data_IF_468426151789
#
_entry.id   IF_468426151789
#
_cell.length_a   1.000
_cell.length_b   1.000
_cell.length_c   1.000
_cell.angle_alpha   90.00
_cell.angle_beta   90.00
_cell.angle_gamma   90.00
#
_symmetry.space_group_name_H-M   'P 1'
#
loop_
_entity.id
_entity.type
_entity.pdbx_description
1 polymer ?
#
# COMPACT_ATOMS: atom_id res chain seq x y z
N UNK A 1 66.17 31.96 31.31
CA UNK A 1 66.63 30.80 31.53
C UNK A 1 66.07 30.07 32.19
N UNK A 2 64.97 28.80 31.50
CA UNK A 2 65.57 28.06 30.87
C UNK A 2 65.02 26.56 31.25
N UNK A 3 63.64 26.32 30.92
CA UNK A 3 63.24 25.09 30.37
C UNK A 3 63.55 23.92 31.36
N UNK A 4 62.41 23.17 31.43
CA UNK A 4 61.72 21.72 31.59
C UNK A 4 60.04 21.46 30.78
N UNK A 5 60.57 21.02 29.55
CA UNK A 5 58.68 20.58 28.69
C UNK A 5 58.81 19.28 29.32
N UNK A 6 57.10 19.19 29.77
CA UNK A 6 56.88 17.89 29.81
C UNK A 6 56.47 16.77 28.27
N UNK A 7 56.82 16.50 27.95
CA UNK A 7 56.32 15.20 27.23
C UNK A 7 55.08 14.98 27.07
N UNK A 8 53.91 15.06 25.85
CA UNK A 8 52.76 14.43 25.88
C UNK A 8 53.13 12.82 24.89
N UNK A 9 52.74 11.65 25.82
CA UNK A 9 52.56 10.91 24.86
C UNK A 9 51.10 10.64 24.39
N UNK A 10 50.91 10.24 23.44
CA UNK A 10 49.92 9.95 22.48
C UNK A 10 49.34 8.42 22.94
N UNK A 11 48.14 7.87 23.70
CA UNK A 11 47.08 7.18 23.94
C UNK A 11 46.49 6.65 22.13
N UNK A 12 47.07 5.67 22.03
CA UNK A 12 46.42 5.01 20.69
C UNK A 12 45.62 4.12 21.84
N UNK A 13 44.16 3.94 21.34
CA UNK A 13 43.61 2.88 21.39
C UNK A 13 43.59 1.78 20.94
N UNK A 14 44.08 0.11 21.87
CA UNK A 14 44.04 -0.58 21.43
C UNK A 14 43.13 -1.50 20.31
N UNK A 15 43.36 -2.08 19.26
CA UNK A 15 42.23 -2.43 18.39
C UNK A 15 42.82 -4.38 18.72
N UNK A 16 41.20 -4.39 19.49
CA UNK A 16 40.59 -5.36 19.81
C UNK A 16 40.33 -6.44 18.09
N UNK A 17 41.41 -6.68 17.43
CA UNK A 17 41.50 -8.19 16.29
C UNK A 17 39.88 -9.31 17.02
N UNK A 18 39.10 -9.04 16.80
CA UNK A 18 38.08 -10.08 16.88
C UNK A 18 38.30 -10.98 16.07
N UNK A 19 38.96 -12.51 15.62
CA UNK A 19 39.07 -12.98 14.84
C UNK A 19 37.59 -13.89 14.79
N UNK A 20 37.16 -13.24 13.31
CA UNK A 20 36.28 -13.99 13.08
C UNK A 20 36.72 -14.95 12.27
N UNK A 21 35.50 -16.19 12.95
CA UNK A 21 36.15 -17.58 12.31
C UNK A 21 34.17 -17.51 11.18
N UNK A 22 34.61 -17.91 9.88
CA UNK A 22 33.64 -18.25 8.87
C UNK A 22 32.29 -18.67 9.70
N UNK A 23 32.44 -19.84 10.72
CA UNK A 23 30.76 -20.56 10.97
C UNK A 23 30.39 -19.57 12.25
N UNK A 24 30.68 -18.74 11.99
CA UNK A 24 29.66 -17.77 13.18
C UNK A 24 29.01 -16.67 12.43
N UNK A 25 28.87 -16.81 11.15
CA UNK A 25 27.46 -16.32 10.01
C UNK A 25 26.10 -16.81 10.75
N UNK A 26 26.63 -17.95 10.25
CA UNK A 26 25.09 -18.64 10.06
C UNK A 26 24.31 -19.22 11.36
N UNK A 27 24.70 -18.66 12.40
CA UNK A 27 24.57 -19.17 14.02
C UNK A 27 23.42 -18.55 14.47
N UNK A 28 23.46 -16.85 13.63
CA UNK A 28 22.76 -15.90 14.49
C UNK A 28 21.62 -15.52 13.75
N UNK A 29 20.92 -16.22 12.94
CA UNK A 29 19.77 -16.01 12.15
C UNK A 29 18.68 -16.90 12.90
N UNK A 30 17.88 -15.70 13.53
CA UNK A 30 16.79 -16.18 14.43
C UNK A 30 15.80 -16.61 13.19
N UNK A 31 15.49 -17.75 12.72
CA UNK A 31 14.90 -18.22 12.08
C UNK A 31 13.13 -17.29 12.32
N UNK A 32 12.65 -16.84 13.49
CA UNK A 32 11.49 -16.02 13.54
C UNK A 32 11.62 -14.54 13.34
N UNK A 33 12.96 -14.29 12.68
CA UNK A 33 12.93 -12.55 12.22
C UNK A 33 13.20 -12.80 10.70
N UNK A 34 13.06 -13.83 10.06
CA UNK A 34 12.76 -14.00 8.81
C UNK A 34 11.62 -14.94 8.31
N UNK A 35 11.12 -15.59 9.03
CA UNK A 35 9.62 -16.07 8.62
C UNK A 35 8.63 -14.72 8.29
N UNK A 36 8.51 -15.20 7.17
CA UNK A 36 7.11 -14.17 6.13
C UNK A 36 6.02 -15.09 7.42
N UNK A 37 5.55 -13.80 7.86
CA UNK A 37 4.20 -14.16 8.20
C UNK A 37 3.23 -15.12 7.45
N UNK A 38 3.01 -16.50 8.28
CA UNK A 38 2.77 -17.71 7.74
C UNK A 38 1.26 -17.90 7.37
N UNK A 39 1.00 -16.53 6.50
CA UNK A 39 -0.78 -16.77 5.58
C UNK A 39 -0.16 -16.52 3.99
N UNK A 40 1.04 -15.77 3.99
CA UNK A 40 1.54 -15.72 2.54
C UNK A 40 1.94 -17.04 1.83
N UNK A 41 2.90 -18.01 2.39
CA UNK A 41 3.58 -19.82 1.44
C UNK A 41 2.29 -20.18 0.98
N UNK A 42 0.74 -20.07 1.61
CA UNK A 42 -0.67 -21.23 1.46
C UNK A 42 -1.13 -20.77 0.33
N UNK A 43 -1.04 -19.94 -0.85
CA UNK A 43 -2.09 -19.28 -1.76
C UNK A 43 -1.27 -20.77 -2.72
N UNK A 44 0.04 -20.53 -3.11
CA UNK A 44 1.35 -21.42 -4.06
C UNK A 44 0.59 -23.10 -3.96
N UNK A 45 0.21 -23.07 -3.02
CA UNK A 45 -0.09 -24.65 -2.57
C UNK A 45 -1.77 -25.03 -3.33
N UNK A 46 -2.31 -24.42 -3.19
CA UNK A 46 -3.66 -24.36 -3.58
C UNK A 46 -4.27 -24.67 -4.97
N UNK A 47 -5.15 -25.27 -5.04
CA UNK A 47 -5.53 -25.86 -6.42
C UNK A 47 -6.80 -24.22 -6.50
N UNK A 48 -6.92 -24.43 -7.88
CA UNK A 48 -8.06 -23.86 -9.08
C UNK A 48 -9.04 -23.38 -8.32
N UNK A 49 -9.98 -24.77 -7.97
CA UNK A 49 -11.13 -24.84 -7.31
C UNK A 49 -10.90 -24.32 -5.75
N UNK A 50 -10.09 -24.63 -5.14
CA UNK A 50 -10.04 -24.19 -3.78
C UNK A 50 -10.09 -22.56 -3.46
N UNK A 51 -9.10 -21.87 -4.66
CA UNK A 51 -8.98 -20.43 -4.78
C UNK A 51 -10.19 -19.97 -4.94
N UNK A 52 -11.04 -20.25 -6.04
CA UNK A 52 -12.42 -19.97 -6.24
C UNK A 52 -13.40 -20.08 -4.90
N UNK A 53 -13.37 -21.36 -4.36
CA UNK A 53 -14.04 -21.46 -2.96
C UNK A 53 -13.35 -19.80 -1.92
N UNK A 54 -12.91 -19.84 -1.86
CA UNK A 54 -12.04 -19.08 -1.15
C UNK A 54 -12.39 -17.56 -1.33
N UNK A 55 -11.95 -17.08 -2.39
CA UNK A 55 -11.94 -15.77 -2.58
C UNK A 55 -13.43 -15.34 -3.75
N UNK A 56 -14.28 -16.41 -4.67
CA UNK A 56 -15.12 -15.84 -5.12
C UNK A 56 -14.55 -14.75 -6.39
N UNK A 57 -13.51 -14.32 -6.51
CA UNK A 57 -13.08 -13.00 -7.80
C UNK A 57 -13.49 -13.76 -8.97
N UNK A 58 -13.70 -14.70 -9.54
CA UNK A 58 -13.90 -15.64 -10.77
C UNK A 58 -12.43 -16.37 -11.21
N UNK A 59 -12.53 -16.72 -12.67
CA UNK A 59 -11.13 -17.32 -13.48
C UNK A 59 -10.92 -16.15 -14.44
N UNK A 60 -9.82 -16.08 -15.26
CA UNK A 60 -9.09 -15.45 -16.28
C UNK A 60 -8.58 -16.68 -17.38
N UNK A 61 -8.85 -16.37 -18.46
CA UNK A 61 -8.90 -17.36 -19.37
C UNK A 61 -8.12 -16.66 -20.35
N UNK A 62 -6.40 -16.98 -20.33
CA UNK A 62 -5.63 -16.42 -21.49
C UNK A 62 -4.76 -17.48 -22.32
N UNK A 63 -3.79 -16.91 -23.24
CA UNK A 63 -2.76 -18.13 -23.92
C UNK A 63 -1.45 -17.66 -23.72
N UNK A 64 -0.21 -18.33 -23.55
CA UNK A 64 0.74 -17.14 -24.18
C UNK A 64 1.74 -18.72 -25.35
N UNK A 65 2.66 -17.72 -26.11
CA UNK A 65 3.58 -18.19 -27.09
C UNK A 65 4.35 -17.46 -27.18
N UNK A 66 5.87 -17.77 -27.70
CA UNK A 66 7.04 -17.26 -27.99
C UNK A 66 7.23 -17.67 -29.34
N UNK A 67 7.52 -16.60 -30.17
CA UNK A 67 7.63 -16.73 -31.48
C UNK A 67 8.96 -16.75 -31.94
N UNK A 68 10.47 -17.53 -32.08
CA UNK A 68 11.40 -18.27 -32.16
C UNK A 68 11.93 -17.90 -32.83
N UNK A 69 11.03 -17.56 -34.24
CA UNK A 69 11.60 -16.86 -35.81
C UNK A 69 11.63 -15.14 -35.45
N UNK A 70 10.42 -14.66 -34.61
CA UNK A 70 10.58 -13.02 -34.58
C UNK A 70 10.75 -12.98 -33.42
N UNK A 71 11.51 -13.62 -31.89
CA UNK A 71 11.69 -12.76 -30.82
C UNK A 71 10.77 -12.07 -30.38
N UNK A 72 9.79 -12.64 -29.85
CA UNK A 72 8.88 -12.23 -29.16
C UNK A 72 7.43 -13.03 -28.82
N UNK A 73 7.31 -12.48 -27.44
CA UNK A 73 6.44 -13.26 -26.64
C UNK A 73 4.60 -12.81 -26.43
N UNK A 74 4.22 -13.70 -27.16
CA UNK A 74 2.70 -13.21 -27.46
C UNK A 74 1.67 -13.56 -26.20
N UNK A 75 1.22 -12.93 -26.11
CA UNK A 75 -0.03 -13.21 -24.73
C UNK A 75 -1.43 -13.03 -25.17
N UNK A 76 -1.80 -13.48 -25.07
CA UNK A 76 -3.35 -13.43 -25.67
C UNK A 76 -4.59 -13.35 -24.28
N UNK A 77 -5.37 -12.55 -24.26
CA UNK A 77 -6.32 -12.17 -23.35
C UNK A 77 -7.48 -12.53 -23.84
N UNK A 78 -8.30 -13.89 -23.61
CA UNK A 78 -9.28 -14.40 -24.19
C UNK A 78 -10.73 -13.88 -23.53
N UNK A 79 -10.53 -14.40 -22.62
CA UNK A 79 -12.11 -13.91 -21.47
C UNK A 79 -12.00 -14.27 -20.03
N UNK A 80 -12.96 -14.19 -19.41
CA UNK A 80 -13.29 -13.88 -17.90
C UNK A 80 -14.53 -14.50 -17.65
N UNK A 81 -14.69 -15.13 -16.66
CA UNK A 81 -15.89 -15.94 -15.75
C UNK A 81 -15.92 -15.23 -14.63
N UNK A 82 -17.24 -15.45 -13.71
CA UNK A 82 -17.96 -15.39 -12.70
C UNK A 82 -17.18 -14.26 -11.96
N UNK A 83 -16.89 -13.60 -12.57
CA UNK A 83 -16.17 -11.85 -12.23
C UNK A 83 -17.12 -11.37 -11.20
N UNK A 84 -17.02 -10.57 -9.42
CA UNK A 84 -18.10 -10.33 -8.95
C UNK A 84 -18.70 -9.15 -9.16
N UNK A 85 -19.68 -8.80 -8.82
CA UNK A 85 -20.13 -7.15 -9.23
C UNK A 85 -18.97 -6.24 -8.66
N UNK A 86 -19.12 -4.90 -9.31
CA UNK A 86 -18.45 -3.95 -8.69
C UNK A 86 -18.44 -3.73 -6.81
N UNK A 87 -17.34 -3.26 -6.66
CA UNK A 87 -17.16 -2.71 -5.10
C UNK A 87 -18.45 -1.93 -4.35
N UNK A 88 -18.48 -1.11 -5.55
CA UNK A 88 -19.22 0.19 -5.62
C UNK A 88 -21.07 0.00 -5.85
N UNK A 89 -21.29 -1.26 -5.62
CA UNK A 89 -22.56 -1.75 -6.19
C UNK A 89 -23.69 -1.07 -5.15
N UNK A 90 -24.27 0.14 -5.43
CA UNK A 90 -25.41 0.60 -4.67
C UNK A 90 -26.50 -0.38 -5.48
N UNK A 91 -27.43 -1.01 -4.37
CA UNK A 91 -28.40 -1.84 -4.74
C UNK A 91 -29.57 -1.13 -5.38
N UNK A 92 -29.62 0.41 -5.09
CA UNK A 92 -30.84 1.38 -5.16
C UNK A 92 -30.44 1.40 -6.86
N UNK A 93 -29.41 1.38 -7.46
CA UNK A 93 -28.28 1.99 -8.66
C UNK A 93 -28.33 1.04 -9.50
N UNK A 94 -29.52 0.16 -10.36
CA UNK A 94 -28.99 -0.92 -11.56
C UNK A 94 -27.95 -0.45 -12.48
N UNK A 95 -27.72 0.46 -12.46
CA UNK A 95 -26.47 1.24 -13.86
C UNK A 95 -25.28 0.35 -13.13
N UNK A 96 -25.26 0.32 -11.94
CA UNK A 96 -23.78 -0.52 -11.01
C UNK A 96 -23.91 -1.97 -10.73
N UNK A 97 -24.95 -2.75 -11.14
CA UNK A 97 -24.70 -3.81 -11.35
C UNK A 97 -23.72 -4.96 -11.76
N UNK A 98 -22.89 -4.15 -12.96
CA UNK A 98 -22.04 -5.07 -14.02
C UNK A 98 -20.92 -4.26 -14.21
N UNK A 99 -19.52 -4.76 -13.87
CA UNK A 99 -18.38 -4.25 -14.48
C UNK A 99 -18.25 -3.84 -15.05
N UNK A 100 -17.19 -2.98 -15.32
CA UNK A 100 -16.35 -2.70 -16.54
C UNK A 100 -14.97 -3.12 -17.04
N UNK A 101 -14.58 -4.15 -16.58
CA UNK A 101 -13.57 -5.16 -16.70
C UNK A 101 -12.85 -4.59 -17.89
N UNK A 102 -11.43 -4.55 -17.69
CA UNK A 102 -9.99 -4.42 -18.45
C UNK A 102 -8.99 -5.50 -18.19
N UNK A 103 -8.02 -6.01 -18.55
CA UNK A 103 -6.92 -6.38 -17.78
C UNK A 103 -5.57 -5.89 -18.37
N UNK A 104 -4.90 -5.44 -17.17
CA UNK A 104 -3.80 -5.26 -17.55
C UNK A 104 -2.29 -6.35 -17.71
N UNK A 105 -1.61 -6.24 -18.56
CA UNK A 105 -0.83 -7.31 -18.65
C UNK A 105 0.78 -6.57 -18.50
N UNK A 106 1.90 -7.31 -17.58
CA UNK A 106 2.82 -6.67 -17.67
C UNK A 106 3.92 -8.25 -16.92
N UNK A 107 5.02 -7.97 -17.31
CA UNK A 107 6.25 -9.22 -17.41
C UNK A 107 7.07 -8.47 -16.31
N UNK A 108 6.79 -8.89 -15.12
CA UNK A 108 7.48 -9.18 -13.74
C UNK A 108 9.15 -9.74 -13.75
N UNK A 109 10.44 -9.19 -13.42
CA UNK A 109 10.18 -7.46 -12.72
C UNK A 109 10.34 -5.87 -13.52
N UNK A 110 10.07 -6.06 -14.75
CA UNK A 110 9.77 -4.72 -15.60
C UNK A 110 8.06 -4.66 -15.57
N UNK A 111 8.13 -3.33 -14.54
CA UNK A 111 6.65 -2.74 -14.98
C UNK A 111 6.25 -1.89 -15.78
N UNK A 112 7.30 -1.02 -16.15
CA UNK A 112 7.59 0.14 -16.89
C UNK A 112 6.37 -0.68 -18.36
N UNK A 113 6.86 -1.54 -18.70
CA UNK A 113 6.29 -2.06 -20.33
C UNK A 113 5.22 -2.68 -20.05
N UNK A 114 4.30 -2.14 -19.45
CA UNK A 114 2.62 -3.07 -19.05
C UNK A 114 1.67 -2.21 -20.48
N UNK A 115 1.16 -3.41 -20.70
CA UNK A 115 -0.03 -3.60 -21.60
C UNK A 115 -1.23 -3.29 -21.35
N UNK A 116 -2.92 -3.12 -21.83
CA UNK A 116 -3.74 -3.03 -21.39
C UNK A 116 -5.17 -3.22 -22.28
N UNK A 117 -5.84 -4.22 -22.44
CA UNK A 117 -7.42 -4.62 -22.80
C UNK A 117 -7.62 -3.07 -23.04
N UNK A 118 -9.02 -3.47 -24.33
CA UNK A 118 -9.91 -2.34 -24.14
C UNK A 118 -10.83 -2.80 -22.87
N UNK A 119 -11.98 -2.04 -22.66
CA UNK A 119 -12.83 -1.98 -21.44
C UNK A 119 -13.84 -2.83 -22.04
N UNK A 120 -14.60 -3.71 -21.54
CA UNK A 120 -15.48 -4.54 -21.75
C UNK A 120 -16.74 -4.04 -20.74
N UNK A 121 -17.77 -3.18 -21.41
CA UNK A 121 -18.75 -2.38 -20.56
C UNK A 121 -19.87 -3.38 -20.31
N UNK A 122 -20.07 -3.28 -18.82
CA UNK A 122 -21.31 -3.93 -18.05
C UNK A 122 -21.67 -5.57 -17.90
N UNK A 123 -20.49 -5.60 -17.67
CA UNK A 123 -20.30 -7.49 -17.81
C UNK A 123 -19.39 -8.16 -16.63
N UNK A 124 -20.06 -9.40 -16.30
CA UNK A 124 -19.23 -10.07 -15.39
C UNK A 124 -18.37 -11.51 -16.19
N UNK A 125 -18.70 -11.33 -17.18
CA UNK A 125 -18.14 -12.17 -18.47
C UNK A 125 -17.29 -11.97 -20.06
N UNK A 126 -16.56 -10.80 -19.42
CA UNK A 126 -15.73 -10.43 -20.54
C UNK A 126 -15.38 -11.08 -21.06
N UNK A 127 -15.67 -11.03 -22.88
CA UNK A 127 -14.96 -11.75 -23.89
C UNK A 127 -13.75 -10.40 -24.67
N UNK A 128 -12.59 -10.62 -24.20
CA UNK A 128 -11.45 -9.68 -24.64
C UNK A 128 -11.14 -10.00 -25.99
N UNK A 129 -10.17 -11.19 -26.58
CA UNK A 129 -9.56 -11.81 -27.87
C UNK A 129 -9.14 -10.61 -27.86
N UNK A 130 -8.26 -10.08 -27.33
CA UNK A 130 -6.84 -9.24 -27.75
C UNK A 130 -5.60 -9.77 -27.60
N UNK A 131 -4.94 -9.37 -28.64
CA UNK A 131 -3.16 -10.08 -28.44
C UNK A 131 -2.23 -9.25 -28.35
N UNK A 132 -0.96 -9.00 -27.97
CA UNK A 132 -0.19 -8.94 -27.51
C UNK A 132 1.30 -9.26 -27.54
N UNK A 133 2.46 -8.77 -28.07
CA UNK A 133 3.43 -9.01 -27.98
C UNK A 133 4.63 -8.22 -27.17
N UNK A 134 5.41 -8.86 -26.66
CA UNK A 134 6.61 -8.27 -26.19
C UNK A 134 7.40 -8.91 -26.79
N UNK A 135 8.30 -7.90 -26.98
CA UNK A 135 9.58 -7.63 -27.83
C UNK A 135 10.89 -8.38 -26.61
N UNK A 136 11.01 -9.29 -26.51
CA UNK A 136 12.04 -9.72 -25.24
C UNK A 136 12.86 -11.18 -25.90
N UNK A 137 14.17 -11.39 -25.75
CA UNK A 137 14.83 -12.62 -26.09
C UNK A 137 14.35 -13.88 -25.23
N UNK A 138 14.01 -15.31 -25.82
CA UNK A 138 13.89 -16.09 -25.57
C UNK A 138 14.40 -16.59 -24.01
N UNK A 139 16.05 -16.61 -23.89
CA UNK A 139 16.33 -16.82 -22.45
C UNK A 139 15.70 -15.64 -21.22
N UNK A 140 15.51 -14.90 -21.77
CA UNK A 140 14.52 -13.78 -20.61
C UNK A 140 13.22 -13.92 -20.59
N UNK A 141 12.74 -14.20 -21.66
CA UNK A 141 11.32 -14.78 -21.10
C UNK A 141 11.37 -15.63 -20.39
N UNK A 142 11.77 -16.96 -19.98
CA UNK A 142 12.16 -17.56 -19.62
C UNK A 142 12.05 -17.48 -17.98
N UNK A 143 12.96 -16.47 -17.73
CA UNK A 143 13.19 -15.48 -16.12
C UNK A 143 12.15 -15.10 -15.82
N UNK A 144 11.04 -14.71 -16.80
CA UNK A 144 10.09 -13.51 -16.63
C UNK A 144 8.92 -14.10 -15.46
N UNK A 145 7.78 -13.38 -14.74
CA UNK A 145 6.93 -13.92 -14.51
C UNK A 145 5.52 -12.53 -15.34
N UNK A 146 4.76 -14.14 -16.27
CA UNK A 146 3.69 -12.99 -16.45
C UNK A 146 2.88 -12.74 -15.57
N UNK A 147 2.25 -11.41 -15.28
CA UNK A 147 1.21 -10.88 -14.58
C UNK A 147 0.00 -10.11 -15.35
N UNK A 148 -0.87 -11.13 -15.11
CA UNK A 148 -2.06 -10.33 -15.21
C UNK A 148 -2.75 -9.28 -14.32
N UNK A 149 -3.45 -8.78 -14.65
CA UNK A 149 -4.65 -7.96 -13.40
C UNK A 149 -5.60 -7.37 -14.35
N UNK A 150 -6.97 -8.15 -13.98
CA UNK A 150 -7.91 -8.04 -13.95
C UNK A 150 -8.60 -6.34 -12.79
N UNK A 151 -9.03 -5.57 -13.57
CA UNK A 151 -9.76 -4.14 -13.25
C UNK A 151 -10.60 -3.87 -13.28
N UNK A 152 -11.78 -3.69 -12.43
CA UNK A 152 -12.69 -3.04 -13.22
C UNK A 152 -12.75 -1.24 -13.30
N UNK A 153 -13.36 -0.85 -14.19
CA UNK A 153 -13.44 0.71 -14.91
C UNK A 153 -14.17 1.61 -14.62
N UNK A 154 -13.75 2.35 -14.03
CA UNK A 154 -14.81 3.52 -13.56
C UNK A 154 -14.64 5.00 -13.56
N UNK A 155 -15.34 4.96 -14.35
CA UNK A 155 -15.14 6.92 -15.28
C UNK A 155 -15.09 7.93 -14.18
N UNK A 156 -15.31 8.13 -13.23
CA UNK A 156 -15.84 9.23 -12.03
C UNK A 156 -14.94 8.43 -10.63
N UNK A 157 -14.78 7.47 -10.95
CA UNK A 157 -14.09 6.46 -9.38
C UNK A 157 -12.95 6.02 -9.89
N UNK A 158 -12.32 5.29 -8.58
CA UNK A 158 -11.40 4.34 -8.91
C UNK A 158 -11.07 3.42 -9.71
N UNK A 159 -10.66 2.86 -10.68
CA UNK A 159 -10.48 1.80 -11.23
C UNK A 159 -10.25 0.98 -10.00
N UNK A 160 -11.11 -0.53 -9.72
CA UNK A 160 -10.88 -1.41 -8.90
C UNK A 160 -9.92 -2.81 -9.00
N UNK A 161 -9.02 -3.13 -8.86
CA UNK A 161 -8.49 -3.85 -9.12
C UNK A 161 -9.53 -5.43 -8.15
N UNK A 162 -9.60 -6.03 -9.23
CA UNK A 162 -10.91 -7.51 -8.92
C UNK A 162 -9.94 -8.83 -8.81
N UNK A 163 -9.17 -8.66 -9.52
CA UNK A 163 -8.19 -9.69 -8.89
C UNK A 163 -6.60 -10.22 -9.91
N UNK A 164 -5.67 -11.12 -9.67
CA UNK A 164 -4.44 -10.99 -10.57
C UNK A 164 -4.20 -13.09 -10.25
N UNK A 165 -3.43 -13.11 -11.89
CA UNK A 165 -3.14 -14.18 -12.13
C UNK A 165 -1.26 -14.21 -12.60
N UNK A 166 -0.62 -14.53 -11.78
CA UNK A 166 0.80 -14.26 -12.07
C UNK A 166 1.04 -15.76 -12.37
N UNK A 167 2.10 -15.97 -13.50
CA UNK A 167 2.33 -17.31 -13.94
C UNK A 167 4.03 -17.16 -14.28
N UNK A 168 4.84 -18.23 -13.88
CA UNK A 168 6.61 -18.47 -14.02
C UNK A 168 6.63 -18.52 -15.40
N UNK A 169 6.78 -18.10 -16.26
CA UNK A 169 7.55 -18.76 -17.46
C UNK A 169 8.54 -19.08 -18.19
N UNK A 170 9.12 -20.16 -17.10
CA UNK A 170 9.86 -20.93 -16.83
C UNK A 170 9.19 -22.19 -16.79
N UNK A 171 7.77 -22.28 -16.00
CA UNK A 171 6.87 -23.35 -15.97
C UNK A 171 6.32 -23.74 -17.23
N UNK A 172 5.80 -23.01 -18.08
CA UNK A 172 5.38 -23.19 -19.45
C UNK A 172 6.28 -23.42 -20.92
N UNK A 173 6.07 -24.46 -21.55
CA UNK A 173 6.44 -24.99 -22.50
C UNK A 173 5.92 -23.16 -24.10
N UNK A 174 7.06 -22.87 -23.87
CA UNK A 174 6.88 -21.01 -24.07
C UNK A 174 6.69 -21.83 -25.91
N UNK A 175 7.53 -22.66 -26.49
CA UNK A 175 7.63 -22.56 -27.88
C UNK A 175 6.21 -23.45 -28.18
N UNK A 176 5.46 -24.70 -27.60
CA UNK A 176 4.27 -25.47 -28.21
C UNK A 176 3.21 -23.96 -27.65
N UNK A 177 3.41 -23.30 -26.80
CA UNK A 177 2.63 -22.38 -26.02
C UNK A 177 1.29 -22.93 -25.44
N UNK A 178 0.44 -22.36 -24.88
CA UNK A 178 -0.81 -22.88 -24.69
C UNK A 178 -1.50 -21.99 -23.74
N UNK A 179 -2.98 -22.38 -23.08
CA UNK A 179 -3.99 -21.72 -22.90
C UNK A 179 -4.30 -22.27 -21.53
N UNK A 180 -4.84 -21.59 -20.64
CA UNK A 180 -5.17 -21.93 -19.19
C UNK A 180 -6.47 -20.86 -18.97
N UNK A 181 -7.11 -21.62 -18.10
CA UNK A 181 -7.89 -21.20 -17.21
C UNK A 181 -7.48 -20.92 -15.83
N UNK A 182 -7.21 -19.59 -15.20
CA UNK A 182 -6.67 -19.45 -13.95
C UNK A 182 -7.80 -18.88 -13.04
N UNK A 183 -7.87 -19.54 -11.49
CA UNK A 183 -8.72 -18.35 -10.47
C UNK A 183 -7.97 -17.15 -10.18
N UNK A 184 -8.29 -15.86 -9.99
CA UNK A 184 -8.25 -14.94 -9.58
C UNK A 184 -8.31 -14.85 -8.10
N UNK A 185 -6.66 -14.82 -7.84
CA UNK A 185 -6.30 -14.36 -6.51
C UNK A 185 -5.82 -12.82 -6.03
N UNK A 186 -6.54 -12.67 -4.97
CA UNK A 186 -6.29 -11.19 -4.20
C UNK A 186 -5.14 -10.92 -4.36
N UNK A 187 -4.99 -9.74 -5.07
CA UNK A 187 -3.71 -8.94 -5.31
C UNK A 187 -2.69 -8.90 -4.08
N UNK A 188 -2.21 -9.36 -3.81
CA UNK A 188 -1.08 -9.39 -2.45
C UNK A 188 -0.38 -8.37 -1.96
N UNK A 189 -0.37 -7.37 -3.02
CA UNK A 189 0.03 -6.10 -2.59
C UNK A 189 -1.67 -5.51 -2.30
N UNK A 190 -1.28 -6.05 -0.52
CA UNK A 190 -2.75 -5.47 0.32
C UNK A 190 -2.43 -3.99 -0.05
N UNK A 191 -2.55 -3.01 -0.25
CA UNK A 191 -2.75 -1.64 -0.23
C UNK A 191 -4.59 -2.35 -0.91
N UNK A 192 -5.07 -2.67 0.11
CA UNK A 192 -6.31 -2.19 0.25
C UNK A 192 -6.64 -0.66 -0.08
N UNK A 193 -6.49 0.07 -0.75
CA UNK A 193 -6.34 1.92 -0.94
C UNK A 193 -7.68 2.26 -0.25
N UNK A 194 -7.01 2.28 0.96
CA UNK A 194 -7.66 2.56 2.46
C UNK A 194 -7.91 4.23 2.35
N UNK A 195 -7.29 4.92 1.19
CA UNK A 195 -7.59 6.24 0.52
C UNK A 195 -6.56 7.26 1.38
N UNK A 196 -6.36 8.35 0.37
CA UNK A 196 -5.63 9.16 0.88
C UNK A 196 -6.19 10.51 1.76
N UNK A 197 -5.38 11.33 2.54
CA UNK A 197 -5.53 12.35 3.38
C UNK A 197 -4.99 13.38 3.03
N UNK A 198 -5.34 14.24 2.95
CA UNK A 198 -4.73 15.80 2.76
C UNK A 198 -4.37 16.37 3.93
N UNK A 199 -3.60 17.16 4.74
CA UNK A 199 -3.09 17.93 6.13
C UNK A 199 -2.02 18.83 5.46
N UNK A 200 -2.29 19.76 6.32
CA UNK A 200 -1.46 21.26 6.63
C UNK A 200 -0.75 20.80 8.07
N UNK A 201 -0.07 21.16 8.38
CA UNK A 201 1.12 21.18 8.91
C UNK A 201 1.99 22.40 8.95
N UNK A 202 1.67 23.26 10.26
CA UNK A 202 2.33 24.23 10.56
C UNK A 202 2.94 24.43 12.23
N UNK A 203 4.09 24.13 12.22
CA UNK A 203 4.97 25.04 13.79
C UNK A 203 4.97 26.20 13.96
N UNK A 204 4.49 26.94 15.30
CA UNK A 204 4.80 28.50 15.99
C UNK A 204 5.59 28.06 16.93
N UNK A 205 6.91 28.43 16.72
CA UNK A 205 7.77 28.33 18.17
C UNK A 205 7.72 29.25 19.09
N UNK A 206 7.40 30.12 18.92
CA UNK A 206 7.29 31.19 20.09
C UNK A 206 6.14 31.43 20.79
N UNK A 207 4.70 30.29 20.48
CA UNK A 207 3.63 30.27 20.84
C UNK A 207 3.45 28.35 21.46
N UNK A 208 5.13 27.79 21.11
CA UNK A 208 5.05 26.22 21.30
C UNK A 208 3.82 25.88 21.14
N UNK A 209 3.09 26.31 19.48
CA UNK A 209 1.69 25.43 19.25
C UNK A 209 2.26 24.53 17.50
N UNK A 210 1.82 23.41 17.56
CA UNK A 210 1.60 22.77 16.25
C UNK A 210 0.03 22.92 16.02
N UNK A 211 0.30 23.30 14.63
CA UNK A 211 -1.25 23.77 14.00
C UNK A 211 -1.75 22.24 12.70
N UNK A 212 -2.17 21.83 12.67
CA UNK A 212 -2.82 21.10 11.79
C UNK A 212 -4.04 20.98 11.33
N UNK A 213 -3.93 20.77 9.88
CA UNK A 213 -5.58 21.40 9.09
C UNK A 213 -5.97 20.11 8.31
N UNK A 214 -6.86 19.43 8.39
CA UNK A 214 -7.56 18.15 7.76
C UNK A 214 -8.34 18.86 6.98
N UNK A 215 -8.01 18.58 5.36
CA UNK A 215 -8.31 19.85 4.61
C UNK A 215 -9.70 18.45 4.20
N UNK A 216 -9.40 17.16 3.41
CA UNK A 216 -10.11 16.46 2.96
C UNK A 216 -9.34 15.17 2.38
N UNK A 217 -10.11 13.91 2.36
CA UNK A 217 -9.53 12.86 2.18
C UNK A 217 -10.39 12.21 0.84
N UNK A 218 -9.82 11.44 -0.01
CA UNK A 218 -10.28 10.84 -1.13
C UNK A 218 -10.23 9.60 -1.08
N UNK A 219 -10.97 8.52 -1.99
CA UNK A 219 -11.17 7.44 -2.15
C UNK A 219 -10.95 6.20 -0.77
N UNK A 220 -11.60 7.01 0.14
CA UNK A 220 -11.66 5.92 1.35
C UNK A 220 -12.07 5.06 1.46
N UNK A 221 -11.63 3.78 2.04
CA UNK A 221 -12.40 2.63 1.87
C UNK A 221 -13.71 2.27 2.10
N UNK A 222 -14.59 2.21 1.78
CA UNK A 222 -15.56 1.81 1.77
C UNK A 222 -16.26 0.67 2.85
N UNK A 223 -16.62 0.84 4.37
CA UNK A 223 -16.58 0.55 5.30
C UNK A 223 -18.40 -0.61 5.36
N UNK A 224 -19.08 0.35 4.93
CA UNK A 224 -20.48 -0.24 4.62
C UNK A 224 -20.74 -0.23 3.16
N UNK A 225 -21.82 -1.27 2.90
CA UNK A 225 -21.96 -1.46 1.31
C UNK A 225 -23.05 -0.89 1.08
N UNK A 226 -24.17 -1.05 2.21
CA UNK A 226 -25.82 -0.63 2.02
C UNK A 226 -25.53 1.24 2.75
N UNK A 227 -25.14 1.31 3.68
CA UNK A 227 -25.28 3.20 4.02
C UNK A 227 -24.22 3.82 3.43
N UNK A 228 -23.00 3.36 2.71
CA UNK A 228 -21.95 4.52 3.00
C UNK A 228 -21.17 4.75 3.90
N UNK A 229 -20.24 5.36 3.77
CA UNK A 229 -19.25 4.97 4.73
C UNK A 229 -19.27 6.85 5.85
N UNK A 230 -19.31 7.08 6.59
CA UNK A 230 -19.67 8.07 7.58
C UNK A 230 -18.16 8.17 8.08
N UNK A 231 -16.97 9.12 6.99
CA UNK A 231 -15.88 9.12 7.70
C UNK A 231 -15.54 10.23 8.88
N UNK A 232 -14.55 10.07 9.52
CA UNK A 232 -14.33 11.13 10.27
C UNK A 232 -12.65 10.70 10.79
N UNK A 233 -12.02 12.12 10.81
CA UNK A 233 -10.09 11.82 11.30
C UNK A 233 -9.91 12.22 13.12
N UNK A 234 -9.65 11.13 13.62
CA UNK A 234 -9.15 10.84 14.66
C UNK A 234 -7.38 11.28 15.18
N UNK A 235 -7.32 12.38 15.37
CA UNK A 235 -5.79 12.85 15.55
C UNK A 235 -5.22 13.14 17.25
N UNK A 236 -4.27 11.99 17.04
CA UNK A 236 -3.54 11.75 18.41
C UNK A 236 -2.36 12.05 18.50
N UNK A 237 -2.10 13.30 19.67
CA UNK A 237 -0.58 13.46 20.17
C UNK A 237 0.33 12.25 21.03
N UNK A 238 0.85 11.76 20.51
CA UNK A 238 2.07 10.88 21.26
C UNK A 238 3.72 11.70 21.56
N UNK A 239 3.79 12.02 22.46
CA UNK A 239 5.03 12.20 23.26
C UNK A 239 5.67 11.26 24.38
N UNK A 240 6.56 10.87 23.81
CA UNK A 240 8.04 10.29 24.41
C UNK A 240 7.25 8.56 24.60
N UNK A 241 6.75 8.45 23.48
CA UNK A 241 5.20 6.82 23.50
C UNK A 241 4.58 7.08 24.77
N UNK A 242 3.85 7.97 25.01
CA UNK A 242 2.22 7.93 25.90
C UNK A 242 1.74 9.27 24.74
N UNK A 243 0.31 8.67 25.07
CA UNK A 243 -0.38 9.13 24.57
C UNK A 243 -1.15 10.58 25.25
N UNK A 244 -1.00 11.63 24.83
CA UNK A 244 -1.38 13.05 25.54
C UNK A 244 -2.52 13.48 25.02
N UNK A 245 -3.09 13.65 23.58
CA UNK A 245 -4.26 14.08 23.51
C UNK A 245 -4.75 13.74 22.36
N UNK A 246 -5.96 13.49 22.17
CA UNK A 246 -6.94 13.21 21.00
C UNK A 246 -8.05 14.17 20.70
N UNK A 247 -8.13 14.47 19.76
CA UNK A 247 -9.01 15.57 18.82
C UNK A 247 -9.34 14.38 18.10
N UNK A 248 -10.82 15.14 16.99
CA UNK A 248 -11.35 14.71 16.08
C UNK A 248 -12.21 15.71 15.52
N UNK A 249 -12.32 15.29 13.99
CA UNK A 249 -13.29 15.98 13.61
C UNK A 249 -14.47 15.67 13.29
N UNK A 250 -15.32 16.39 12.81
CA UNK A 250 -17.32 15.70 12.43
C UNK A 250 -16.73 15.12 11.33
N UNK A 251 -17.87 13.93 11.18
CA UNK A 251 -18.13 13.27 10.47
C UNK A 251 -18.94 13.63 9.35
N UNK A 252 -18.49 13.19 8.35
CA UNK A 252 -19.46 13.55 6.91
C UNK A 252 -20.14 12.20 6.24
N UNK A 253 -21.48 12.46 6.22
CA UNK A 253 -22.51 11.38 5.86
C UNK A 253 -22.02 10.81 4.28
N UNK A 254 -21.92 9.46 4.53
CA UNK A 254 -22.36 8.86 2.89
C UNK A 254 -21.07 9.39 1.49
N UNK A 255 -20.06 9.32 2.35
CA UNK A 255 -19.02 9.55 1.53
C UNK A 255 -18.13 8.94 1.49
N UNK A 256 -16.70 8.78 0.63
CA UNK A 256 -15.66 8.15 0.56
C UNK A 256 -14.61 9.46 0.46
N UNK A 257 -14.91 10.40 0.03
CA UNK A 257 -14.84 11.53 -0.64
C UNK A 257 -14.76 12.85 0.15
N UNK A 258 -14.52 12.86 1.64
CA UNK A 258 -14.65 14.25 2.74
C UNK A 258 -14.25 15.15 2.42
N UNK A 259 -14.90 16.36 2.12
CA UNK A 259 -13.99 17.83 2.88
C UNK A 259 -14.45 18.18 4.04
N UNK A 260 -13.13 18.24 4.79
CA UNK A 260 -13.71 18.63 6.06
C UNK A 260 -13.35 20.48 6.27
N UNK A 261 -11.91 20.60 5.97
CA UNK A 261 -11.54 21.71 6.36
C UNK A 261 -11.65 22.41 7.45
N UNK A 262 -11.12 21.25 8.50
CA UNK A 262 -10.86 21.67 10.01
C UNK A 262 -9.60 21.62 10.39
N UNK A 263 -9.57 22.99 11.63
CA UNK A 263 -7.66 23.17 12.41
C UNK A 263 -7.89 22.53 13.46
N UNK A 264 -6.94 22.26 13.58
CA UNK A 264 -6.47 21.54 15.33
C UNK A 264 -5.09 22.31 15.58
N UNK A 265 -5.57 22.41 17.13
CA UNK A 265 -4.08 22.88 17.78
C UNK A 265 -3.33 22.33 18.87
N UNK A 266 -2.51 22.06 18.98
CA UNK A 266 -2.03 21.14 19.69
C UNK A 266 -0.36 22.50 20.56
N UNK A 267 -0.62 22.21 22.02
CA UNK A 267 0.18 22.51 22.70
C UNK A 267 1.60 21.30 22.28
N UNK A 268 3.07 22.30 21.87
CA UNK A 268 4.08 21.23 22.13
C UNK A 268 4.85 22.53 22.35
N UNK A 269 5.64 22.34 23.25
CA UNK A 269 6.96 23.24 23.43
C UNK A 269 8.04 22.81 22.44
N UNK A 270 9.05 24.06 22.31
CA UNK A 270 10.18 23.35 20.74
C UNK A 270 11.03 22.25 21.65
N UNK A 271 11.27 22.25 22.36
CA UNK A 271 12.19 21.05 23.31
C UNK A 271 11.32 20.20 23.08
N UNK A 272 10.07 19.76 23.38
CA UNK A 272 9.49 18.47 23.35
C UNK A 272 9.02 18.15 21.82
N UNK A 273 9.08 18.78 20.50
CA UNK A 273 8.94 18.77 19.25
C UNK A 273 9.71 17.40 18.66
N UNK A 274 10.90 17.35 19.20
CA UNK A 274 11.46 16.21 18.95
C UNK A 274 11.57 14.63 19.22
N UNK A 275 9.85 14.46 20.14
CA UNK A 275 9.71 12.95 21.16
C UNK A 275 8.05 13.64 20.18
N UNK A 276 7.86 13.94 19.56
CA UNK A 276 6.26 14.51 19.21
C UNK A 276 5.75 13.66 17.82
N UNK A 277 5.04 12.55 17.94
CA UNK A 277 4.07 12.09 17.03
C UNK A 277 2.90 12.36 16.73
N UNK A 278 2.15 12.66 15.77
CA UNK A 278 0.87 12.59 15.18
C UNK A 278 0.64 11.63 14.68
N UNK A 279 -0.72 10.59 15.25
CA UNK A 279 -1.18 9.41 14.85
C UNK A 279 -2.55 10.18 14.07
N UNK A 280 -2.68 9.89 12.93
CA UNK A 280 -4.06 10.34 12.43
C UNK A 280 -4.92 8.73 11.91
N UNK A 281 -5.83 8.64 12.37
CA UNK A 281 -6.31 7.34 12.23
C UNK A 281 -8.18 7.84 11.61
N UNK A 282 -8.47 7.73 10.47
CA UNK A 282 -9.61 7.28 9.71
C UNK A 282 -10.71 6.47 10.12
N UNK A 283 -11.70 6.94 10.57
CA UNK A 283 -13.01 5.61 10.63
C UNK A 283 -14.23 6.13 9.90
N UNK A 284 -14.37 4.83 9.63
CA UNK A 284 -16.01 5.02 9.09
C UNK A 284 -17.14 5.30 10.64
N UNK A 285 -17.83 6.36 10.63
CA UNK A 285 -18.96 6.01 12.08
C UNK A 285 -19.80 5.14 11.49
N UNK A 286 -20.24 4.22 12.14
CA UNK A 286 -21.40 3.52 12.94
C UNK A 286 -22.01 3.89 13.51
N UNK A 287 -23.30 4.24 13.22
CA UNK A 287 -24.48 4.59 14.81
C UNK A 287 -25.26 3.53 15.33
N UNK A 288 -24.91 2.25 14.76
CA UNK A 288 -25.72 0.89 15.70
C UNK A 288 -24.41 0.07 16.40
N UNK A 289 -23.11 0.19 15.80
CA UNK A 289 -21.84 -0.67 16.24
C UNK A 289 -20.31 -0.16 16.20
N UNK A 290 -19.96 -0.43 16.64
CA UNK A 290 -18.09 0.29 17.14
C UNK A 290 -17.77 0.78 15.34
N UNK A 291 -17.29 2.37 15.08
CA UNK A 291 -16.59 2.64 14.11
C UNK A 291 -15.72 1.67 12.89
N UNK A 292 -15.97 1.84 12.34
CA UNK A 292 -14.87 0.75 11.13
C UNK A 292 -13.23 1.37 10.79
N UNK A 293 -12.55 0.50 11.24
CA UNK A 293 -11.34 1.48 10.86
C UNK A 293 -10.64 1.60 9.28
N UNK A 294 -10.85 2.79 9.21
CA UNK A 294 -10.36 2.82 7.32
C UNK A 294 -8.96 2.85 7.18
N UNK A 295 -8.45 3.81 7.75
CA UNK A 295 -6.62 3.56 7.76
C UNK A 295 -6.31 4.50 8.90
N UNK A 296 -4.65 4.89 9.07
CA UNK A 296 -3.17 5.27 9.80
C UNK A 296 -2.49 5.60 8.95
N UNK A 297 -2.20 6.96 9.45
CA UNK A 297 -0.87 7.20 9.30
C UNK A 297 -0.17 8.06 10.32
N UNK A 298 1.67 7.98 10.39
CA UNK A 298 1.97 8.89 11.69
C UNK A 298 2.78 9.61 11.22
N UNK A 299 3.08 10.93 11.46
CA UNK A 299 3.45 11.80 11.34
C UNK A 299 4.32 12.79 12.64
N UNK A 300 6.15 12.62 12.68
CA UNK A 300 6.86 12.85 13.23
C UNK A 300 8.10 12.22 13.95
N UNK A 301 8.36 11.91 15.12
CA UNK A 301 9.44 11.24 15.68
C UNK A 301 9.85 9.87 14.98
N UNK A 302 8.26 9.33 15.47
CA UNK A 302 8.41 7.96 14.58
C UNK A 302 7.45 7.72 13.32
N UNK A 303 7.51 8.39 12.16
CA UNK A 303 6.86 8.59 11.00
C UNK A 303 6.81 6.93 10.95
N UNK A 304 5.62 6.89 9.72
CA UNK A 304 5.05 5.61 9.55
C UNK A 304 6.45 5.48 8.56
N UNK A 305 5.95 6.76 7.38
CA UNK A 305 7.32 6.38 6.18
C UNK A 305 8.13 7.41 6.03
N UNK A 306 8.81 6.97 4.25
CA UNK A 306 9.50 8.08 3.89
C UNK A 306 8.75 9.69 3.94
N UNK A 307 7.56 9.33 3.12
CA UNK A 307 6.74 10.50 2.41
C UNK A 307 6.37 11.79 4.07
N UNK A 308 6.09 10.80 5.48
CA UNK A 308 5.65 11.03 6.36
C UNK A 308 7.03 12.12 6.99
N UNK A 309 7.65 11.40 7.13
CA UNK A 309 9.07 11.71 7.91
C UNK A 309 9.27 13.11 6.74
N UNK A 310 9.53 13.19 5.71
CA UNK A 310 9.13 14.42 4.95
C UNK A 310 9.31 15.42 4.76
N UNK A 311 7.50 15.06 5.37
CA UNK A 311 6.24 16.32 5.67
C UNK A 311 6.72 17.15 7.20
N UNK A 312 7.16 16.50 8.39
CA UNK A 312 7.34 16.87 9.38
C UNK A 312 8.78 17.63 8.95
N UNK A 313 9.56 17.20 7.91
CA UNK A 313 10.84 17.81 8.34
C UNK A 313 11.01 19.28 7.18
N UNK A 314 10.16 19.67 6.28
CA UNK A 314 9.34 20.28 5.70
C UNK A 314 8.80 21.28 6.67
N UNK A 315 7.95 21.17 7.58
CA UNK A 315 7.27 21.40 8.52
C UNK A 315 8.31 22.42 9.39
N UNK A 316 8.67 21.88 9.85
CA UNK A 316 10.09 21.85 11.21
C UNK A 316 11.34 23.19 10.23
N UNK A 317 11.46 23.18 8.89
CA UNK A 317 12.21 23.75 8.47
C UNK A 317 11.61 25.17 7.58
N UNK A 318 10.33 25.11 7.39
CA UNK A 318 9.59 26.11 6.96
C UNK A 318 8.82 26.97 8.39
N UNK A 319 9.83 27.85 8.37
CA UNK A 319 9.43 29.31 9.31
C UNK A 319 7.90 30.14 8.61
N UNK A 320 6.63 29.90 9.62
CA UNK A 320 5.55 30.38 9.71
C UNK A 320 4.51 30.56 8.43
N UNK A 321 4.92 28.98 7.95
CA UNK A 321 4.12 29.24 6.53
C UNK A 321 3.82 27.51 6.82
N UNK A 322 2.26 26.92 6.31
CA UNK A 322 1.76 25.98 6.21
C UNK A 322 2.09 25.31 5.33
N UNK A 323 2.68 23.59 5.55
CA UNK A 323 3.40 22.77 4.47
C UNK A 323 1.68 21.67 4.55
N UNK A 324 1.18 21.33 3.00
CA UNK A 324 0.75 20.92 2.47
C UNK A 324 0.61 19.74 1.80
N UNK A 325 0.28 18.21 2.00
CA UNK A 325 0.90 16.85 1.33
C UNK A 325 -0.11 16.49 1.63
N UNK A 326 -0.20 15.10 0.57
CA UNK A 326 -1.04 14.52 0.67
C UNK A 326 -0.39 12.98 1.07
N UNK A 327 -0.70 12.02 1.75
CA UNK A 327 -0.49 10.75 2.43
C UNK A 327 -1.57 9.74 2.17
N UNK A 328 -0.68 8.51 1.32
CA UNK A 328 -1.61 7.41 1.55
C UNK A 328 -1.95 6.86 2.86
N UNK A 329 -3.11 6.33 3.09
CA UNK A 329 -3.47 5.67 4.41
C UNK A 329 -3.15 4.13 4.17
N UNK A 330 -2.65 3.69 5.48
CA UNK A 330 -2.18 2.44 5.34
C UNK A 330 -2.74 1.19 6.73
N UNK A 331 -2.43 0.16 6.53
CA UNK A 331 -3.69 -0.65 7.68
C UNK A 331 -2.36 -0.74 8.85
N UNK A 332 -3.62 -1.13 10.07
CA UNK A 332 -3.56 -0.73 11.43
C UNK A 332 -1.97 -1.82 11.65
N UNK A 333 -1.83 -3.35 11.47
CA UNK A 333 -0.82 -3.84 11.41
C UNK A 333 0.50 -3.11 11.08
N UNK A 334 0.26 -2.63 9.44
CA UNK A 334 1.51 -2.15 8.98
C UNK A 334 1.91 -0.61 9.46
N UNK A 335 1.13 0.55 10.24
CA UNK A 335 1.52 1.59 11.30
C UNK A 335 1.90 0.63 12.32
N UNK A 336 1.64 0.19 13.08
CA UNK A 336 1.91 -0.76 14.48
C UNK A 336 3.47 -1.35 14.08
N UNK A 337 3.69 -2.11 13.05
CA UNK A 337 4.88 -2.92 12.83
C UNK A 337 6.38 -1.58 13.08
N UNK A 338 5.81 -0.34 12.44
CA UNK A 338 6.72 0.51 12.03
C UNK A 338 7.16 1.50 12.67
N UNK A 339 5.90 1.81 13.75
CA UNK A 339 6.17 3.34 14.29
C UNK A 339 5.42 2.30 15.69
N UNK A 340 6.21 3.04 16.44
CA UNK A 340 6.61 2.88 18.28
C UNK A 340 4.65 3.82 18.37
N UNK A 341 4.59 4.91 17.94
CA UNK A 341 3.31 5.53 17.92
C UNK A 341 2.10 5.55 17.82
N UNK A 342 2.27 4.57 16.89
CA UNK A 342 0.90 3.82 16.57
C UNK A 342 0.62 2.55 17.53
N UNK A 343 1.59 2.40 18.15
CA UNK A 343 0.84 1.14 19.44
C UNK A 343 0.42 2.26 20.94
N UNK A 344 0.59 3.00 20.94
CA UNK A 344 0.19 3.89 21.63
C UNK A 344 -0.82 4.56 21.56
N UNK A 345 -1.69 4.27 20.57
CA UNK A 345 -3.22 4.91 20.14
C UNK A 345 -4.08 3.37 20.11
N UNK A 346 -3.89 1.88 19.87
CA UNK A 346 -4.14 1.06 19.58
C UNK A 346 -5.76 0.36 20.74
#
# INVERSE_FOLDING_TARGET
MAVLSAKKEPIQPSVLRRTYTPDDYFRKFEPRLYSLDSNLDDVDSLTDEEIMSKYQLGMLHFSTQYDLLHNHLTVRVIEARDLPPPISHDGSRQDMAHSNPYVKICLLPDQKNSKQTGVKRKTQKPVFEERYTFEIPFLEAQRRTLLLTVVDFDKFSRHCVIGKVAVPLCEVDLVKGGHWWKALIPSSQNEVELGELLLSLNYLPSAGRLNVDIIRAKQLLQTDVSQGSDPFVKIQLVHGLKLVKTKKTSFLRGTIDPFYNESFSFKVPQEELENASLVFTVFGHNMKSSNDFIGRIVIGQYSSGPSESNHWRRMLNTHRTAVEQWHSLRSRAECDRVSPASLEVT
#
